data_IF_022150102610
#
_entry.id   IF_022150102610
#
_cell.length_a   1.000
_cell.length_b   1.000
_cell.length_c   1.000
_cell.angle_alpha   90.00
_cell.angle_beta   90.00
_cell.angle_gamma   90.00
#
_symmetry.space_group_name_H-M   'P 1'
#
loop_
_entity.id
_entity.type
_entity.pdbx_description
1 polymer ?
#
# COMPACT_ATOMS: atom_id res chain seq x y z
N UNK A 1 1.92 13.13 6.71
CA UNK A 1 0.85 12.36 7.80
C UNK A 1 0.77 11.14 7.61
N UNK A 2 0.53 10.16 8.65
CA UNK A 2 0.75 8.93 8.65
C UNK A 2 -0.81 8.79 9.25
N UNK A 3 -1.65 7.33 8.47
CA UNK A 3 -3.00 7.19 8.77
C UNK A 3 -2.84 5.39 8.89
N UNK A 4 -4.09 4.83 9.70
CA UNK A 4 -4.09 3.79 9.86
C UNK A 4 -5.22 3.09 10.11
N UNK A 5 -5.91 1.89 9.27
CA UNK A 5 -7.48 1.39 9.22
C UNK A 5 -6.82 0.33 9.92
N UNK A 6 -7.90 -0.13 10.68
CA UNK A 6 -7.76 -1.18 11.64
C UNK A 6 -9.39 -1.80 11.90
N UNK A 7 -9.75 -2.83 11.27
CA UNK A 7 -11.03 -3.78 11.64
C UNK A 7 -11.09 -4.87 12.43
N UNK A 8 -12.06 -4.32 13.80
CA UNK A 8 -11.55 -5.24 14.96
C UNK A 8 -13.41 -6.12 15.36
N UNK A 9 -13.28 -6.52 15.87
CA UNK A 9 -14.67 -7.26 16.42
C UNK A 9 -14.36 -9.19 15.77
N UNK A 10 -15.63 -9.85 16.22
CA UNK A 10 -15.63 -11.34 16.50
C UNK A 10 -15.70 -12.07 15.35
N UNK A 11 -15.18 -13.32 15.59
CA UNK A 11 -15.12 -13.87 14.12
C UNK A 11 -16.94 -14.08 13.03
N UNK A 12 -16.50 -13.89 12.46
CA UNK A 12 -18.61 -13.82 11.30
C UNK A 12 -18.84 -12.49 11.70
N UNK A 13 -18.03 -11.45 11.80
CA UNK A 13 -18.51 -10.40 12.08
C UNK A 13 -18.27 -8.94 10.68
N UNK A 14 -17.75 -9.82 9.37
CA UNK A 14 -17.53 -9.04 8.18
C UNK A 14 -16.14 -8.57 7.97
N UNK A 15 -15.30 -8.87 8.64
CA UNK A 15 -14.28 -8.03 9.06
C UNK A 15 -13.51 -8.26 7.72
N UNK A 16 -13.21 -9.30 7.18
CA UNK A 16 -12.46 -9.65 5.82
C UNK A 16 -13.21 -9.01 4.57
N UNK A 17 -15.03 -9.44 4.69
CA UNK A 17 -15.63 -8.68 3.72
C UNK A 17 -15.30 -7.01 3.53
N UNK A 18 -15.23 -6.29 4.97
CA UNK A 18 -15.23 -4.70 4.35
C UNK A 18 -13.94 -4.43 4.41
N UNK A 19 -12.69 -4.83 4.26
CA UNK A 19 -11.65 -5.01 4.01
C UNK A 19 -11.34 -5.50 2.43
N UNK A 20 -11.56 -6.36 2.39
CA UNK A 20 -10.95 -6.92 1.11
C UNK A 20 -12.39 -7.35 -0.17
N UNK A 21 -13.35 -7.33 0.47
CA UNK A 21 -14.28 -7.71 -0.06
C UNK A 21 -15.52 -8.68 -0.23
N UNK A 22 -16.38 -9.16 -1.29
CA UNK A 22 -16.69 -10.59 -1.47
C UNK A 22 -16.19 -11.45 -2.70
N UNK A 23 -15.87 -10.61 -3.59
CA UNK A 23 -15.14 -11.29 -4.92
C UNK A 23 -15.19 -10.39 -5.65
N UNK A 24 -15.00 -10.89 -7.31
CA UNK A 24 -15.23 -10.24 -8.39
C UNK A 24 -15.58 -8.52 -8.36
N UNK A 25 -17.18 -8.41 -7.83
CA UNK A 25 -17.91 -7.84 -8.18
C UNK A 25 -17.84 -6.75 -6.87
N UNK A 26 -17.64 -7.01 -5.72
CA UNK A 26 -17.67 -6.54 -4.11
C UNK A 26 -16.33 -6.48 -3.71
N UNK A 27 -16.12 -4.99 -4.03
CA UNK A 27 -14.59 -4.82 -3.65
C UNK A 27 -14.51 -4.08 -1.98
N UNK A 28 -13.57 -4.63 -1.79
CA UNK A 28 -13.72 -4.08 -0.41
C UNK A 28 -12.82 -2.86 0.42
N UNK A 29 -12.72 -1.90 1.25
CA UNK A 29 -11.66 -0.85 1.33
C UNK A 29 -10.35 -0.86 0.77
N UNK A 30 -9.46 -2.24 0.94
CA UNK A 30 -8.10 -1.55 0.33
C UNK A 30 -8.12 -1.73 -0.63
N UNK A 31 -8.75 -1.98 -1.91
CA UNK A 31 -9.15 -2.12 -3.76
C UNK A 31 -9.37 -0.55 -3.65
N UNK A 32 -10.14 -0.09 -2.82
CA UNK A 32 -11.02 1.43 -3.29
C UNK A 32 -9.46 2.25 -2.44
N UNK A 33 -9.09 1.92 -1.70
CA UNK A 33 -8.12 3.17 -1.19
C UNK A 33 -6.98 3.13 -1.84
N UNK A 34 -6.30 1.86 -2.74
CA UNK A 34 -5.20 1.92 -3.53
C UNK A 34 -5.80 2.56 -4.55
N UNK A 35 -6.75 2.33 -5.47
CA UNK A 35 -7.43 2.96 -6.42
C UNK A 35 -7.56 4.58 -6.55
N UNK A 36 -7.90 5.08 -5.15
CA UNK A 36 -8.25 6.28 -5.23
C UNK A 36 -6.73 7.11 -4.49
N UNK A 37 -5.81 6.44 -4.14
CA UNK A 37 -4.52 6.80 -3.65
C UNK A 37 -3.47 6.97 -5.32
N UNK A 38 -3.43 6.37 -6.15
CA UNK A 38 -2.99 6.53 -7.66
C UNK A 38 -3.78 7.65 -8.39
N UNK A 39 -4.82 7.67 -8.27
CA UNK A 39 -5.90 8.64 -8.58
C UNK A 39 -5.36 10.31 -8.47
N UNK A 40 -5.38 9.82 -6.66
CA UNK A 40 -4.91 11.42 -6.39
C UNK A 40 -3.53 11.57 -6.63
N UNK A 41 -2.61 10.92 -6.25
CA UNK A 41 -1.25 11.11 -6.55
C UNK A 41 -1.22 11.68 -8.52
N UNK A 42 -1.41 10.76 -9.68
CA UNK A 42 -1.66 11.64 -11.37
C UNK A 42 -2.21 12.81 -11.21
N UNK A 43 -3.82 13.12 -10.57
CA UNK A 43 -4.18 14.29 -10.72
C UNK A 43 -3.46 15.17 -10.21
N UNK A 44 -2.43 15.42 -9.00
CA UNK A 44 -1.73 16.20 -8.22
C UNK A 44 -0.35 16.19 -9.13
N UNK A 45 0.38 15.35 -10.22
CA UNK A 45 1.11 15.51 -10.35
C UNK A 45 0.79 16.14 -12.09
N UNK A 46 -0.11 15.85 -12.20
CA UNK A 46 -0.75 16.84 -14.05
C UNK A 46 -1.15 18.29 -13.43
N UNK A 47 -1.13 18.25 -12.53
CA UNK A 47 -2.10 19.80 -12.07
C UNK A 47 -0.77 20.75 -11.75
N UNK A 48 0.70 20.13 -11.40
CA UNK A 48 1.95 20.19 -11.27
C UNK A 48 2.32 20.80 -11.93
N UNK A 49 2.16 19.80 -13.00
CA UNK A 49 2.74 19.86 -14.66
C UNK A 49 2.18 21.13 -15.16
N UNK A 50 0.91 21.48 -15.21
CA UNK A 50 0.11 22.30 -15.50
C UNK A 50 0.00 23.75 -15.10
N UNK A 51 0.35 23.60 -13.99
CA UNK A 51 0.87 24.89 -13.18
C UNK A 51 2.12 25.74 -13.51
N UNK A 52 2.98 24.56 -13.82
CA UNK A 52 4.58 24.67 -14.75
C UNK A 52 4.69 25.38 -16.12
N UNK A 53 3.87 24.95 -16.97
CA UNK A 53 3.53 25.08 -18.40
C UNK A 53 3.14 26.42 -18.25
N UNK A 54 2.41 26.92 -17.54
CA UNK A 54 1.49 28.30 -17.76
C UNK A 54 2.52 29.52 -16.61
N UNK A 55 3.14 28.89 -16.21
CA UNK A 55 4.31 29.68 -15.35
C UNK A 55 5.66 29.96 -16.34
N UNK A 56 6.25 29.55 -17.75
CA UNK A 56 7.28 29.65 -18.27
C UNK A 56 7.73 31.01 -18.91
N UNK A 57 7.45 31.99 -17.62
CA UNK A 57 8.36 33.02 -17.74
C UNK A 57 9.16 33.41 -16.63
N UNK A 58 9.02 32.56 -15.03
CA UNK A 58 9.53 33.54 -13.80
C UNK A 58 10.93 32.34 -13.51
N UNK A 59 11.76 33.19 -13.34
CA UNK A 59 12.64 32.94 -12.57
C UNK A 59 13.01 31.61 -11.47
N UNK A 60 11.76 31.12 -10.71
CA UNK A 60 12.35 30.62 -10.01
C UNK A 60 11.61 29.15 -10.26
N UNK A 61 12.92 28.23 -9.84
CA UNK A 61 12.90 26.76 -10.13
C UNK A 61 11.98 25.90 -9.19
N UNK A 62 10.66 25.43 -10.03
CA UNK A 62 9.96 24.67 -10.12
C UNK A 62 10.19 23.50 -9.82
N UNK A 63 10.13 22.66 -8.75
CA UNK A 63 9.87 21.46 -8.28
C UNK A 63 8.61 20.34 -9.08
N UNK A 64 9.04 20.06 -10.06
CA UNK A 64 8.31 18.63 -10.61
C UNK A 64 7.67 17.70 -9.73
N UNK A 65 6.38 17.35 -8.99
CA UNK A 65 5.71 16.50 -8.55
C UNK A 65 5.92 15.45 -9.29
N UNK A 66 6.95 14.74 -8.52
CA UNK A 66 7.14 12.70 -8.64
C UNK A 66 6.67 12.31 -7.77
N UNK A 67 6.16 10.93 -7.54
CA UNK A 67 6.02 10.13 -6.62
C UNK A 67 6.22 8.51 -6.80
N UNK A 68 6.66 7.76 -5.70
CA UNK A 68 7.02 6.41 -5.92
C UNK A 68 6.21 5.79 -4.65
N UNK A 69 5.69 4.64 -5.25
CA UNK A 69 4.68 4.06 -4.31
C UNK A 69 4.83 2.98 -3.74
N UNK A 70 5.55 2.46 -2.36
CA UNK A 70 5.84 1.15 -1.99
C UNK A 70 5.21 0.54 -1.08
N UNK A 71 5.22 -0.54 -1.14
CA UNK A 71 4.38 -1.31 -0.02
C UNK A 71 5.01 -2.53 0.65
N UNK A 72 4.67 -3.46 1.92
CA UNK A 72 5.25 -4.79 2.28
C UNK A 72 3.84 -4.87 2.76
N UNK A 73 3.54 -6.81 2.85
CA UNK A 73 2.24 -7.00 2.99
C UNK A 73 2.80 -8.23 4.25
N UNK A 74 2.18 -8.29 5.35
CA UNK A 74 3.06 -8.90 6.53
C UNK A 74 1.47 -9.89 7.12
N UNK A 75 1.83 -10.42 7.80
CA UNK A 75 0.81 -11.41 8.68
C UNK A 75 1.61 -11.25 9.90
N UNK A 76 0.65 -11.35 10.91
CA UNK A 76 1.34 -11.37 12.44
C UNK A 76 -0.03 -12.84 13.09
N UNK A 77 0.62 -13.97 13.29
CA UNK A 77 0.07 -14.92 13.88
C UNK A 77 0.79 -15.44 14.80
N UNK A 78 0.01 -15.84 16.14
CA UNK A 78 1.10 -16.89 17.21
C UNK A 78 2.22 -15.83 17.27
N UNK A 79 2.31 -14.93 17.91
CA UNK A 79 3.70 -14.00 17.78
C UNK A 79 4.68 -13.75 16.48
N UNK A 80 4.32 -14.47 15.88
CA UNK A 80 5.55 -14.00 14.51
C UNK A 80 4.77 -13.11 13.75
N UNK A 81 5.77 -12.68 12.69
CA UNK A 81 5.93 -11.98 11.80
C UNK A 81 6.52 -12.52 10.38
N UNK A 82 5.19 -12.83 9.71
CA UNK A 82 5.98 -13.56 8.02
C UNK A 82 5.31 -12.69 6.44
N UNK A 83 6.34 -12.56 6.00
CA UNK A 83 6.85 -11.83 5.24
C UNK A 83 5.19 -12.39 3.44
N UNK A 84 4.28 -11.79 3.78
CA UNK A 84 3.51 -12.45 2.40
C UNK A 84 3.60 -12.06 1.14
N UNK A 85 4.81 -11.16 0.60
CA UNK A 85 5.36 -10.93 -0.69
C UNK A 85 6.55 -11.90 -0.74
N UNK A 86 7.41 -12.36 0.07
CA UNK A 86 8.64 -13.56 0.04
C UNK A 86 7.48 -14.68 -0.28
N UNK A 87 6.72 -15.17 -0.08
CA UNK A 87 6.18 -15.97 0.53
C UNK A 87 6.59 -17.21 1.37
N UNK A 88 6.12 -18.72 1.17
CA UNK A 88 6.94 -19.81 1.73
C UNK A 88 7.09 -19.68 3.57
N UNK A 89 6.57 -18.73 3.96
CA UNK A 89 6.80 -18.63 5.94
C UNK A 89 7.83 -17.92 5.84
N UNK A 90 8.44 -17.14 5.28
CA UNK A 90 9.63 -16.23 5.35
C UNK A 90 8.98 -15.25 6.43
N UNK A 91 10.14 -15.41 7.91
CA UNK A 91 9.82 -14.44 8.84
C UNK A 91 10.11 -13.26 8.75
N UNK A 92 9.65 -12.56 9.78
CA UNK A 92 10.36 -11.10 9.46
C UNK A 92 10.42 -10.18 11.48
N UNK A 93 11.19 -9.43 11.24
CA UNK A 93 11.17 -8.68 12.68
C UNK A 93 10.66 -7.36 12.71
N UNK A 94 10.16 -7.40 13.55
CA UNK A 94 9.70 -5.81 14.01
C UNK A 94 10.71 -5.00 15.25
N UNK A 95 11.24 -3.79 14.46
CA UNK A 95 11.85 -3.29 15.34
C UNK A 95 12.09 -1.94 15.06
N UNK A 96 12.10 -1.03 16.33
CA UNK A 96 12.30 0.47 15.85
C UNK A 96 13.71 0.81 15.44
N UNK A 97 13.61 1.76 14.17
CA UNK A 97 14.60 2.46 13.75
C UNK A 97 15.14 3.91 13.94
N UNK A 98 15.73 4.73 13.95
CA UNK A 98 16.16 6.19 13.79
C UNK A 98 15.70 6.49 12.76
N UNK A 99 15.28 6.23 11.45
CA UNK A 99 14.74 6.89 10.62
C UNK A 99 13.20 6.60 10.11
N UNK A 100 12.86 5.15 10.20
CA UNK A 100 11.41 4.79 10.11
C UNK A 100 10.19 4.79 11.27
N UNK A 101 11.08 4.82 12.86
CA UNK A 101 10.30 4.19 14.18
C UNK A 101 10.09 2.85 14.39
N UNK A 102 8.75 2.21 14.54
CA UNK A 102 8.54 0.48 14.48
C UNK A 102 8.22 0.51 12.71
N UNK A 103 9.17 -0.61 12.47
CA UNK A 103 9.02 -0.64 10.78
C UNK A 103 9.49 -2.51 11.09
N UNK A 104 9.04 -3.22 9.88
CA UNK A 104 9.16 -4.46 9.73
C UNK A 104 10.87 -4.85 9.06
N UNK A 105 11.34 -4.98 9.60
CA UNK A 105 13.05 -5.48 9.11
C UNK A 105 12.98 -6.85 8.17
N UNK A 106 13.61 -7.02 6.96
CA UNK A 106 14.10 -8.40 6.03
C UNK A 106 12.31 -8.17 5.71
N UNK A 107 11.74 -7.63 5.43
CA UNK A 107 10.43 -7.42 4.83
C UNK A 107 10.40 -7.17 3.73
N UNK A 108 10.20 -7.74 2.10
CA UNK A 108 10.45 -7.82 1.11
C UNK A 108 9.21 -5.90 0.48
N UNK A 109 10.22 -4.92 0.04
CA UNK A 109 9.50 -3.58 -0.14
C UNK A 109 9.33 -3.80 -1.68
N UNK A 110 7.68 -3.58 -1.96
CA UNK A 110 7.34 -4.37 -3.77
C UNK A 110 6.95 -2.52 -4.29
N UNK A 111 7.55 -1.83 -5.02
CA UNK A 111 7.26 -0.51 -5.86
C UNK A 111 6.49 -1.15 -6.77
N UNK A 112 5.33 0.09 -6.52
CA UNK A 112 4.18 0.26 -7.32
C UNK A 112 4.10 0.84 -8.42
N UNK A 113 3.62 0.40 -9.56
CA UNK A 113 4.01 2.18 -10.21
C UNK A 113 2.80 2.50 -10.92
N UNK A 114 1.90 2.22 -10.58
CA UNK A 114 0.17 2.17 -10.97
C UNK A 114 -0.20 1.36 -9.67
N UNK A 115 -2.01 2.14 -9.55
CA UNK A 115 -2.93 1.04 -8.69
C UNK A 115 -3.09 -0.58 -9.20
N UNK A 116 -3.46 -0.90 -10.59
CA UNK A 116 -2.85 -2.21 -11.04
C UNK A 116 -1.87 -3.38 -10.56
N UNK A 117 -0.86 -2.63 -10.40
CA UNK A 117 0.37 -2.90 -10.13
C UNK A 117 0.43 -3.60 -8.51
N UNK A 118 0.33 -2.23 -7.61
CA UNK A 118 -0.27 -3.00 -6.51
C UNK A 118 -1.32 -3.75 -6.32
N UNK A 119 -2.28 -3.67 -6.98
CA UNK A 119 -3.22 -4.40 -6.85
C UNK A 119 -3.06 -6.28 -6.96
N UNK A 120 -2.07 -5.97 -8.08
CA UNK A 120 -1.58 -7.19 -8.27
C UNK A 120 -0.52 -8.04 -7.20
N UNK A 121 -0.13 -7.37 -6.79
CA UNK A 121 1.25 -7.50 -5.43
C UNK A 121 0.29 -7.63 -4.57
N UNK A 122 -0.51 -6.89 -4.07
CA UNK A 122 -1.29 -7.43 -2.85
C UNK A 122 -2.52 -8.79 -2.75
N UNK A 123 -2.87 -9.08 -4.09
CA UNK A 123 -3.69 -10.67 -4.74
C UNK A 123 -3.13 -11.63 -4.66
N UNK A 124 -1.52 -11.48 -5.01
CA UNK A 124 -0.13 -12.44 -5.19
C UNK A 124 -0.02 -12.43 -2.98
N UNK A 125 0.20 -11.92 -2.73
CA UNK A 125 0.62 -11.91 -1.38
C UNK A 125 -0.73 -12.24 -0.64
N UNK A 126 -2.50 -12.34 -0.58
CA UNK A 126 -3.46 -12.99 -0.73
C UNK A 126 -3.34 -14.31 -0.92
N UNK A 127 -2.97 -14.56 -2.11
CA UNK A 127 -3.09 -16.05 -2.07
C UNK A 127 -1.83 -16.90 -1.29
N UNK A 128 -0.81 -16.95 -0.70
CA UNK A 128 -0.15 -16.86 0.19
C UNK A 128 -0.29 -17.12 1.15
N UNK A 129 -1.53 -16.10 2.07
CA UNK A 129 -2.32 -16.19 3.06
C UNK A 129 -3.33 -17.60 2.95
N UNK A 130 -3.97 -17.34 1.95
CA UNK A 130 -5.16 -18.47 1.71
C UNK A 130 -4.34 -19.95 1.92
N UNK A 131 -3.05 -19.79 1.25
CA UNK A 131 -2.50 -21.56 1.65
C UNK A 131 -1.53 -21.65 2.55
N UNK A 132 -1.32 -20.82 3.70
CA UNK A 132 -0.79 -21.12 5.46
C UNK A 132 -2.04 -21.87 6.01
#
# INVERSE_FOLDING_TARGET
SNAALVAFGATNTGKTYTLEGGGQDEEGIISIAIESLFERLYKKQKAKAEEQSRRRGGKKRFQAFDFTVQSRYVEVYDEKCVDLYAGGGTQVEVAETAEEGFTVIGAQVRSAPDAAGLLAAYSAGRAEYAAS
#
